data_IF_327530100061
#
_entry.id   IF_327530100061
#
_cell.length_a   1.000
_cell.length_b   1.000
_cell.length_c   1.000
_cell.angle_alpha   90.00
_cell.angle_beta   90.00
_cell.angle_gamma   90.00
#
_symmetry.space_group_name_H-M   'P 1'
#
loop_
_entity.id
_entity.type
_entity.pdbx_description
1 polymer ?
#
# COMPACT_ATOMS: atom_id res chain seq x y z
N UNK A 1 16.86 -3.42 -18.60
CA UNK A 1 18.25 -4.10 -17.71
C UNK A 1 18.23 -4.85 -16.83
N UNK A 2 19.15 -6.31 -17.58
CA UNK A 2 18.77 -7.35 -15.67
C UNK A 2 19.67 -7.36 -14.86
N UNK A 3 21.52 -7.29 -15.56
CA UNK A 3 22.44 -6.81 -14.44
C UNK A 3 23.73 -6.25 -15.35
N UNK A 4 24.78 -5.78 -15.04
CA UNK A 4 26.04 -5.58 -15.69
C UNK A 4 27.31 -5.77 -14.82
N UNK A 5 28.08 -5.95 -15.79
CA UNK A 5 29.79 -6.32 -15.13
C UNK A 5 30.22 -5.15 -15.79
N UNK A 6 30.99 -4.43 -14.95
CA UNK A 6 31.86 -3.64 -15.49
C UNK A 6 33.03 -3.47 -15.11
N UNK A 7 34.12 -3.35 -15.49
CA UNK A 7 35.64 -3.53 -15.79
C UNK A 7 36.47 -2.61 -15.06
N UNK A 8 35.66 -1.19 -15.25
CA UNK A 8 36.36 0.00 -15.15
C UNK A 8 35.56 0.67 -14.42
N UNK A 9 36.17 2.00 -13.52
CA UNK A 9 35.72 2.61 -12.36
C UNK A 9 35.54 4.25 -13.63
N UNK A 10 34.17 4.71 -12.74
CA UNK A 10 33.76 5.23 -13.37
C UNK A 10 34.33 6.68 -13.51
N UNK A 11 35.00 7.06 -12.66
CA UNK A 11 35.84 8.34 -12.05
C UNK A 11 34.80 9.38 -11.42
N UNK A 12 33.91 8.49 -10.18
CA UNK A 12 33.12 9.19 -9.49
C UNK A 12 33.36 8.94 -7.84
N UNK A 13 34.66 8.11 -7.44
CA UNK A 13 35.25 8.31 -6.10
C UNK A 13 34.90 6.66 -6.18
N UNK A 14 34.63 5.85 -6.47
CA UNK A 14 34.30 4.66 -6.18
C UNK A 14 35.33 3.43 -6.01
N UNK A 15 36.18 3.89 -6.92
CA UNK A 15 37.81 3.36 -7.39
C UNK A 15 38.08 2.15 -7.58
N UNK A 16 36.73 1.43 -8.19
CA UNK A 16 36.94 -0.30 -8.78
C UNK A 16 35.93 -0.02 -9.58
N UNK A 17 35.70 -1.00 -10.66
CA UNK A 17 34.34 -1.43 -11.57
C UNK A 17 33.32 -2.38 -10.35
N UNK A 18 32.33 -2.98 -11.60
CA UNK A 18 31.68 -3.96 -10.97
C UNK A 18 32.11 -5.35 -11.14
N UNK A 19 32.53 -6.14 -10.55
CA UNK A 19 32.89 -7.10 -10.69
C UNK A 19 32.18 -8.27 -9.51
N UNK A 20 31.56 -8.31 -8.87
CA UNK A 20 30.96 -9.20 -8.01
C UNK A 20 29.43 -9.88 -7.93
N UNK A 21 29.29 -9.65 -9.38
CA UNK A 21 27.96 -10.17 -9.98
C UNK A 21 27.76 -11.52 -8.82
N UNK A 22 26.49 -11.22 -8.67
CA UNK A 22 25.27 -12.93 -8.13
C UNK A 22 24.19 -12.84 -9.00
N UNK A 23 24.43 -14.42 -8.67
CA UNK A 23 22.60 -14.84 -9.54
C UNK A 23 21.64 -14.09 -8.45
N UNK A 24 21.18 -13.36 -9.59
CA UNK A 24 19.49 -12.07 -8.78
C UNK A 24 18.11 -12.86 -9.90
N UNK A 25 17.38 -13.09 -9.02
CA UNK A 25 16.23 -13.65 -9.22
C UNK A 25 15.37 -12.35 -9.98
N UNK A 26 15.26 -12.12 -11.08
CA UNK A 26 14.25 -11.01 -11.86
C UNK A 26 12.77 -11.65 -12.22
N UNK A 27 11.63 -11.12 -11.51
CA UNK A 27 10.03 -11.52 -11.69
C UNK A 27 9.80 -9.80 -12.08
N UNK A 28 8.41 -10.41 -13.22
CA UNK A 28 8.01 -9.23 -13.55
C UNK A 28 6.55 -9.65 -13.65
N UNK A 29 5.35 -8.71 -13.99
CA UNK A 29 3.96 -8.91 -14.38
C UNK A 29 3.99 -8.31 -16.05
N UNK A 30 3.19 -9.23 -17.02
CA UNK A 30 3.37 -8.46 -18.15
C UNK A 30 2.15 -8.52 -18.68
N UNK A 31 1.30 -7.83 -18.72
CA UNK A 31 -0.11 -7.36 -18.74
C UNK A 31 -0.72 -6.82 -19.95
N UNK A 32 -1.55 -7.28 -21.09
CA UNK A 32 -2.14 -6.62 -22.22
C UNK A 32 -3.91 -6.66 -22.03
N UNK A 33 -3.93 -5.33 -21.96
CA UNK A 33 -5.34 -5.03 -21.40
C UNK A 33 -6.04 -4.02 -22.93
N UNK A 34 -7.51 -4.27 -22.86
CA UNK A 34 -8.19 -3.99 -24.02
C UNK A 34 -8.85 -2.46 -23.35
N UNK A 35 -8.66 -1.41 -24.02
CA UNK A 35 -9.33 -0.47 -23.78
C UNK A 35 -10.59 -0.28 -24.26
N UNK A 36 -10.95 0.13 -23.15
CA UNK A 36 -12.64 0.33 -23.62
C UNK A 36 -13.43 1.80 -24.52
N UNK A 37 -14.04 1.43 -25.66
CA UNK A 37 -14.27 2.14 -26.78
C UNK A 37 -14.79 3.37 -26.29
N UNK A 38 -14.65 4.19 -27.31
CA UNK A 38 -14.28 6.09 -27.19
C UNK A 38 -14.13 6.30 -25.27
N UNK A 39 -13.28 5.54 -24.87
CA UNK A 39 -13.19 6.32 -23.15
C UNK A 39 -11.62 7.02 -23.62
N UNK A 40 -12.37 8.33 -22.96
CA UNK A 40 -11.04 9.52 -22.71
C UNK A 40 -11.08 8.87 -21.53
N UNK A 41 -9.39 8.74 -20.94
CA UNK A 41 -8.71 8.64 -20.30
C UNK A 41 -8.09 9.99 -19.84
N UNK A 42 -6.68 9.52 -19.38
CA UNK A 42 -5.70 11.04 -19.22
C UNK A 42 -5.17 11.28 -20.66
N UNK A 43 -5.42 12.87 -20.14
CA UNK A 43 -4.91 13.49 -21.89
C UNK A 43 -3.79 13.44 -22.09
N UNK A 44 -3.60 13.76 -23.65
CA UNK A 44 -2.66 13.01 -24.43
C UNK A 44 -1.27 13.99 -23.87
N UNK A 45 -1.45 15.63 -23.84
CA UNK A 45 -0.26 16.14 -23.14
C UNK A 45 0.01 16.13 -21.53
N UNK A 46 -0.77 15.36 -20.56
CA UNK A 46 -0.66 15.31 -19.92
C UNK A 46 0.81 14.57 -19.35
N UNK A 47 1.61 15.12 -18.54
CA UNK A 47 2.86 14.94 -17.76
C UNK A 47 2.55 13.47 -16.92
N UNK A 48 1.73 13.33 -16.72
CA UNK A 48 1.53 11.74 -15.53
C UNK A 48 0.54 10.65 -16.48
N UNK A 49 0.91 9.41 -16.13
CA UNK A 49 0.42 8.64 -16.83
C UNK A 49 0.01 7.64 -15.13
N UNK A 50 -1.25 7.09 -15.59
CA UNK A 50 -2.02 6.25 -14.45
C UNK A 50 -2.12 4.98 -14.48
N UNK A 51 -1.43 4.04 -13.65
CA UNK A 51 -1.86 2.61 -13.98
C UNK A 51 -3.93 2.28 -13.74
N UNK A 52 -4.07 1.24 -14.86
CA UNK A 52 -4.91 0.35 -14.83
C UNK A 52 -5.51 -0.21 -13.49
N UNK A 53 -6.59 -1.31 -13.33
CA UNK A 53 -6.64 -1.87 -11.79
C UNK A 53 -6.25 -2.96 -12.40
N UNK A 54 -6.15 -3.78 -13.35
CA UNK A 54 -5.02 -5.06 -13.29
C UNK A 54 -3.80 -4.60 -13.17
N UNK A 55 -3.32 -3.22 -13.56
CA UNK A 55 -1.89 -3.44 -13.10
C UNK A 55 -1.72 -2.55 -11.99
N UNK A 56 -2.79 -2.54 -11.28
CA UNK A 56 -2.14 -2.23 -9.90
C UNK A 56 -2.15 -3.15 -8.72
N UNK A 57 -3.05 -4.38 -9.57
CA UNK A 57 -3.72 -5.73 -8.49
C UNK A 57 -1.78 -6.39 -8.75
N UNK A 58 -1.55 -6.24 -9.86
CA UNK A 58 -0.54 -7.03 -10.43
C UNK A 58 0.99 -6.46 -10.37
N UNK A 59 0.69 -5.51 -9.75
CA UNK A 59 1.90 -4.80 -9.02
C UNK A 59 2.34 -5.38 -7.42
N UNK A 60 0.87 -5.07 -6.84
CA UNK A 60 0.86 -5.55 -5.96
C UNK A 60 0.79 -6.89 -5.20
N UNK A 61 0.78 -7.80 -5.77
CA UNK A 61 1.33 -9.07 -5.98
C UNK A 61 2.42 -9.65 -6.16
N UNK A 62 3.35 -8.61 -6.34
CA UNK A 62 4.80 -8.44 -6.35
C UNK A 62 5.67 -7.97 -5.60
N UNK A 63 4.79 -6.72 -5.23
CA UNK A 63 5.42 -5.39 -3.87
C UNK A 63 5.04 -6.30 -2.53
N UNK A 64 3.96 -7.12 -2.26
CA UNK A 64 3.25 -6.94 -1.03
C UNK A 64 2.78 -8.49 -1.00
N UNK A 65 3.30 -9.87 -1.61
CA UNK A 65 2.95 -10.97 -1.85
C UNK A 65 2.35 -11.62 0.01
N UNK A 66 1.74 -12.31 -0.49
CA UNK A 66 1.20 -13.00 1.06
C UNK A 66 2.12 -13.83 1.34
N UNK A 67 2.44 -13.82 2.67
CA UNK A 67 3.91 -14.33 3.42
C UNK A 67 2.81 -15.85 4.08
N UNK A 68 3.58 -16.56 4.05
CA UNK A 68 3.32 -18.19 4.05
C UNK A 68 3.46 -18.65 5.37
N UNK A 69 3.03 -19.07 6.41
CA UNK A 69 3.80 -19.34 7.60
C UNK A 69 2.97 -20.59 7.67
N UNK A 70 4.59 -21.49 8.06
CA UNK A 70 4.67 -23.37 8.25
C UNK A 70 4.66 -23.19 9.97
N UNK A 71 3.38 -24.28 10.34
CA UNK A 71 3.29 -24.41 11.56
C UNK A 71 4.50 -25.83 11.89
N UNK A 72 5.52 -25.78 12.55
CA UNK A 72 6.46 -26.94 12.70
C UNK A 72 6.33 -27.78 13.87
N UNK A 73 4.98 -27.60 14.39
CA UNK A 73 4.37 -28.44 15.26
C UNK A 73 3.40 -29.35 15.45
N UNK A 74 3.04 -30.09 15.60
CA UNK A 74 1.95 -31.56 15.23
C UNK A 74 0.81 -31.06 16.32
N UNK A 75 0.32 -30.19 17.21
CA UNK A 75 -0.17 -29.64 17.72
C UNK A 75 -1.55 -28.68 16.92
N UNK A 76 -2.56 -28.96 17.14
CA UNK A 76 -3.13 -28.06 16.05
C UNK A 76 -4.33 -28.18 16.88
N UNK A 77 -4.56 -28.09 17.91
CA UNK A 77 -5.25 -28.10 19.15
C UNK A 77 -5.72 -26.58 18.99
N UNK A 78 -6.99 -26.33 19.02
CA UNK A 78 -7.19 -24.34 19.36
C UNK A 78 -7.05 -23.20 18.20
N UNK A 79 -6.51 -23.86 16.80
CA UNK A 79 -6.05 -22.66 15.61
C UNK A 79 -7.72 -22.65 15.16
N UNK A 80 -7.79 -21.21 14.94
CA UNK A 80 -8.78 -20.44 14.71
C UNK A 80 -9.04 -20.67 12.87
N UNK A 81 -9.18 -21.12 11.70
CA UNK A 81 -9.48 -21.30 10.37
C UNK A 81 -8.75 -19.93 9.40
N UNK A 82 -9.19 -18.91 10.41
CA UNK A 82 -9.12 -17.89 9.83
C UNK A 82 -8.84 -16.20 10.65
N UNK A 83 -8.33 -15.33 10.25
CA UNK A 83 -8.71 -13.78 10.97
C UNK A 83 -8.70 -12.87 9.85
N UNK A 84 -10.21 -11.80 10.35
CA UNK A 84 -9.89 -10.99 9.54
C UNK A 84 -10.21 -9.41 10.10
N UNK A 85 -9.52 -8.72 9.83
CA UNK A 85 -9.14 -7.54 11.21
C UNK A 85 -10.06 -6.75 10.47
N UNK A 86 -10.12 -6.17 9.39
CA UNK A 86 -11.47 -5.37 8.22
C UNK A 86 -12.50 -6.26 7.97
N UNK A 87 -13.23 -5.40 8.70
CA UNK A 87 -14.93 -5.37 8.40
C UNK A 87 -15.68 -5.12 6.88
N UNK A 88 -15.07 -4.13 6.70
CA UNK A 88 -14.60 -3.48 5.40
C UNK A 88 -14.04 -2.83 4.58
N UNK A 89 -14.01 -3.81 3.01
CA UNK A 89 -12.62 -3.28 2.93
C UNK A 89 -12.93 -2.38 1.91
N UNK A 90 -11.95 -1.02 2.28
CA UNK A 90 -11.99 -0.10 0.93
C UNK A 90 -11.84 -0.52 -0.28
N UNK A 91 -11.54 0.08 -1.15
CA UNK A 91 -11.73 0.13 -2.70
C UNK A 91 -10.56 -0.34 -3.11
N UNK A 92 -10.13 -0.93 -4.04
CA UNK A 92 -8.59 -1.41 -4.68
C UNK A 92 -7.78 -0.30 -4.61
N UNK A 93 -8.23 0.82 -4.98
CA UNK A 93 -7.35 2.10 -4.92
C UNK A 93 -6.61 2.65 -3.75
N UNK A 94 -6.81 2.00 -2.41
CA UNK A 94 -6.65 2.39 -1.33
C UNK A 94 -5.37 1.66 -0.66
N UNK A 95 -4.42 1.77 -0.16
CA UNK A 95 -3.64 1.27 0.44
C UNK A 95 -3.25 1.78 2.19
N UNK A 96 -3.16 0.56 2.92
CA UNK A 96 -2.35 0.90 4.12
C UNK A 96 -0.77 0.40 4.14
N UNK A 97 -0.17 1.40 3.82
CA UNK A 97 0.91 1.45 3.39
C UNK A 97 1.74 1.26 4.71
N UNK A 98 1.58 1.84 5.89
CA UNK A 98 2.13 1.32 7.04
C UNK A 98 1.29 1.22 7.96
N UNK A 99 1.47 0.45 9.20
CA UNK A 99 0.73 0.12 10.64
C UNK A 99 1.82 -0.22 11.58
N UNK A 100 1.71 0.85 12.36
CA UNK A 100 2.91 1.17 13.11
C UNK A 100 2.45 1.26 14.78
N UNK A 101 2.73 0.28 15.75
CA UNK A 101 2.60 -0.16 17.02
C UNK A 101 3.51 0.93 17.87
N UNK A 102 3.30 1.80 18.66
CA UNK A 102 4.65 1.97 19.40
C UNK A 102 5.25 1.62 20.64
N UNK A 103 5.90 2.13 21.39
CA UNK A 103 6.26 1.62 22.69
C UNK A 103 5.18 1.61 23.61
N UNK A 104 5.64 0.81 24.90
CA UNK A 104 4.49 0.45 26.26
C UNK A 104 4.59 2.14 26.78
N UNK A 105 5.53 3.14 26.63
CA UNK A 105 6.14 4.52 27.00
C UNK A 105 5.62 5.39 26.07
N UNK A 106 4.64 5.29 25.06
CA UNK A 106 4.31 6.20 24.52
C UNK A 106 2.85 6.60 24.85
N UNK A 107 2.66 7.74 24.63
CA UNK A 107 1.16 8.44 24.79
C UNK A 107 0.06 7.76 23.85
N UNK A 108 0.78 7.09 22.76
CA UNK A 108 0.12 6.65 20.96
C UNK A 108 0.10 5.41 21.48
N UNK A 109 -0.71 4.47 20.65
CA UNK A 109 -0.59 3.18 20.45
C UNK A 109 -0.22 2.39 19.13
N UNK A 110 -0.96 3.10 18.58
CA UNK A 110 0.24 3.10 16.72
C UNK A 110 -0.35 4.54 15.78
N UNK A 111 0.55 4.05 14.86
CA UNK A 111 0.37 5.34 13.76
C UNK A 111 0.14 4.64 12.22
N UNK A 112 -1.41 4.96 11.36
CA UNK A 112 -1.69 4.24 10.26
C UNK A 112 -1.45 4.91 8.84
N UNK A 113 -0.94 4.83 7.80
CA UNK A 113 -0.59 5.36 7.12
C UNK A 113 -1.37 4.72 5.59
N UNK A 114 -2.03 6.16 5.33
CA UNK A 114 -3.14 5.71 3.90
C UNK A 114 -2.72 6.21 3.01
N UNK A 115 -2.65 5.90 1.58
CA UNK A 115 -2.53 6.46 -0.01
C UNK A 115 -3.29 5.81 -0.71
N UNK A 116 -4.16 6.54 -1.36
CA UNK A 116 -5.24 6.72 -2.16
C UNK A 116 -3.95 6.89 -4.26
N UNK A 117 -4.52 5.47 -4.47
CA UNK A 117 -4.01 5.95 -6.19
C UNK A 117 -4.82 6.63 -6.74
N UNK A 118 -4.35 7.04 -8.26
CA UNK A 118 -5.16 7.47 -9.23
C UNK A 118 -5.57 6.62 -10.61
N UNK A 119 -6.63 5.67 -10.61
CA UNK A 119 -6.38 4.78 -11.44
C UNK A 119 -7.08 5.29 -13.17
N UNK A 120 -6.45 4.86 -13.79
CA UNK A 120 -7.60 4.85 -15.32
C UNK A 120 -8.57 3.89 -15.44
N UNK A 121 -9.78 4.44 -15.63
CA UNK A 121 -11.11 4.16 -15.61
C UNK A 121 -11.39 3.41 -17.05
N UNK A 122 -10.61 3.68 -17.92
CA UNK A 122 -10.69 2.79 -19.25
C UNK A 122 -10.75 1.49 -19.30
N UNK A 123 -9.90 1.01 -18.58
CA UNK A 123 -9.71 -0.61 -18.48
C UNK A 123 -10.30 -1.14 -17.47
N UNK A 124 -11.82 -1.42 -17.45
CA UNK A 124 -12.33 -1.78 -15.84
C UNK A 124 -12.30 -3.56 -15.79
N UNK A 125 -12.27 -4.19 -14.85
CA UNK A 125 -11.83 -5.33 -14.27
C UNK A 125 -12.81 -6.16 -13.53
N UNK A 126 -14.00 -7.08 -14.15
CA UNK A 126 -14.69 -7.12 -13.73
C UNK A 126 -15.03 -7.86 -12.15
N UNK A 127 -15.42 -7.46 -11.04
CA UNK A 127 -15.53 -7.76 -9.62
C UNK A 127 -14.61 -6.75 -8.87
N UNK A 128 -14.09 -5.65 -9.66
CA UNK A 128 -12.77 -5.18 -8.54
C UNK A 128 -13.12 -3.66 -8.71
N UNK A 129 -13.41 -3.10 -7.59
CA UNK A 129 -14.19 -1.72 -7.74
C UNK A 129 -13.52 -0.96 -7.19
N UNK A 130 -13.38 0.29 -7.32
CA UNK A 130 -12.82 1.88 -6.85
C UNK A 130 -13.58 2.08 -5.93
N UNK A 131 -12.96 2.93 -4.88
CA UNK A 131 -13.10 3.48 -3.24
C UNK A 131 -13.78 5.11 -3.83
N UNK A 132 -14.89 4.95 -2.68
CA UNK A 132 -15.77 6.47 -3.09
C UNK A 132 -14.86 7.73 -2.55
N UNK A 133 -13.13 7.51 -1.93
CA UNK A 133 -12.48 8.20 -1.88
C UNK A 133 -13.08 8.77 -0.67
N UNK A 134 -13.72 8.10 0.57
CA UNK A 134 -14.41 7.68 1.86
C UNK A 134 -13.35 7.25 2.81
N UNK A 135 -13.00 7.46 3.45
CA UNK A 135 -12.00 6.20 4.45
C UNK A 135 -12.93 6.25 5.90
N UNK A 136 -13.06 4.93 6.16
CA UNK A 136 -13.61 4.69 7.48
C UNK A 136 -12.64 4.02 8.14
N UNK A 137 -12.20 4.13 9.35
CA UNK A 137 -11.19 3.51 9.33
C UNK A 137 -11.58 2.48 10.84
N UNK A 138 -12.80 3.10 11.39
CA UNK A 138 -13.72 1.98 12.48
C UNK A 138 -13.82 0.58 11.46
N UNK A 139 -14.04 0.75 10.30
CA UNK A 139 -14.63 -0.20 9.82
C UNK A 139 -13.09 -1.28 8.76
N UNK A 140 -11.93 -0.57 9.18
CA UNK A 140 -10.38 -1.53 9.03
C UNK A 140 -10.15 -1.78 10.38
N UNK A 141 -10.38 -1.51 11.65
CA UNK A 141 -10.32 -1.29 13.25
C UNK A 141 -11.27 -1.37 13.55
N UNK A 142 -11.92 -2.11 13.73
CA UNK A 142 -13.06 -2.65 14.44
C UNK A 142 -13.44 -2.44 16.08
N UNK A 143 -12.13 -3.24 16.37
CA UNK A 143 -12.16 -3.74 17.83
C UNK A 143 -10.56 -3.13 18.22
N UNK A 144 -9.58 -2.40 17.06
CA UNK A 144 -8.23 -2.20 17.92
C UNK A 144 -8.36 -0.58 17.39
N UNK A 145 -7.68 0.23 18.89
CA UNK A 145 -7.85 1.35 19.30
C UNK A 145 -8.81 1.85 19.77
N UNK A 146 -8.70 2.94 20.39
CA UNK A 146 -10.05 3.85 20.71
C UNK A 146 -10.91 4.58 19.78
N UNK A 147 -11.96 4.82 20.55
CA UNK A 147 -12.79 5.92 19.20
C UNK A 147 -12.36 6.86 18.44
N UNK A 148 -11.31 7.67 19.53
CA UNK A 148 -10.51 8.69 18.70
C UNK A 148 -8.72 8.42 18.22
N UNK A 149 -8.71 8.96 16.76
CA UNK A 149 -7.65 9.24 15.89
C UNK A 149 -7.19 10.49 15.95
N UNK A 150 -5.99 11.03 15.88
CA UNK A 150 -4.94 12.26 15.19
C UNK A 150 -4.44 12.53 13.99
N UNK A 151 -4.86 13.46 13.02
CA UNK A 151 -4.07 13.60 12.09
C UNK A 151 -2.56 13.85 12.90
N UNK A 152 -2.11 13.63 12.02
CA UNK A 152 -0.41 13.54 11.95
C UNK A 152 -0.02 14.06 10.57
N UNK A 153 1.17 14.26 10.78
CA UNK A 153 2.43 14.27 9.86
C UNK A 153 2.96 12.55 8.95
N UNK A 154 3.45 12.37 7.97
CA UNK A 154 3.55 10.70 7.60
C UNK A 154 4.77 10.22 8.61
N UNK A 155 5.78 11.49 8.78
CA UNK A 155 6.90 10.65 10.44
C UNK A 155 5.76 10.47 11.60
N UNK A 156 4.80 11.05 11.63
CA UNK A 156 3.96 10.80 12.96
C UNK A 156 4.42 11.81 14.39
N UNK A 157 5.46 12.45 13.67
CA UNK A 157 6.09 13.52 14.71
C UNK A 157 4.99 14.83 15.69
N UNK A 158 4.17 15.15 14.08
CA UNK A 158 3.52 16.29 14.45
C UNK A 158 2.00 15.84 14.41
N UNK A 159 1.33 16.33 15.40
CA UNK A 159 0.20 16.34 15.62
C UNK A 159 -1.15 17.26 14.96
N UNK A 160 -2.35 16.74 14.37
CA UNK A 160 -3.29 17.84 13.56
C UNK A 160 -3.99 17.46 14.34
N UNK A 161 -5.71 17.62 13.93
CA UNK A 161 -6.74 17.57 14.72
C UNK A 161 -7.09 16.57 15.44
N UNK A 162 -8.01 16.41 16.02
CA UNK A 162 -8.31 14.09 16.78
C UNK A 162 -9.88 14.68 15.80
N UNK A 163 -9.90 13.37 15.62
CA UNK A 163 -10.99 13.09 14.60
C UNK A 163 -11.75 11.79 15.19
N UNK A 164 -13.04 11.57 14.94
CA UNK A 164 -13.23 10.14 15.68
C UNK A 164 -13.16 9.28 14.39
N UNK A 165 -12.44 8.13 14.98
CA UNK A 165 -12.50 6.88 13.83
C UNK A 165 -13.60 7.00 13.06
N UNK A 166 -14.94 6.83 13.66
CA UNK A 166 -16.05 6.61 12.87
C UNK A 166 -16.29 7.35 11.86
N UNK A 167 -15.41 8.42 11.97
CA UNK A 167 -16.28 9.58 11.03
C UNK A 167 -15.55 9.52 10.11
N UNK A 168 -15.88 9.49 8.60
CA UNK A 168 -15.58 9.25 7.21
C UNK A 168 -14.45 10.07 6.94
N UNK A 169 -13.48 10.18 6.27
CA UNK A 169 -12.38 10.97 5.75
C UNK A 169 -12.14 11.42 4.89
N UNK A 170 -12.02 11.95 4.05
CA UNK A 170 -11.58 12.45 2.80
C UNK A 170 -10.30 12.12 2.32
N UNK A 171 -10.01 10.65 1.56
CA UNK A 171 -8.61 10.33 0.65
C UNK A 171 -8.86 10.73 -0.91
N UNK A 172 -7.83 11.65 -1.37
CA UNK A 172 -8.02 12.27 -2.40
C UNK A 172 -7.36 11.38 -3.38
N UNK A 173 -7.52 10.91 -4.53
CA UNK A 173 -6.78 10.67 -6.07
C UNK A 173 -5.41 11.37 -5.78
N UNK A 174 -4.11 10.43 -5.53
CA UNK A 174 -2.57 10.18 -4.85
C UNK A 174 -2.21 11.27 -4.19
N UNK A 175 -3.10 10.99 -2.74
CA UNK A 175 -2.94 11.92 -1.58
C UNK A 175 -2.25 10.80 -0.52
N UNK A 176 -1.41 10.87 0.27
CA UNK A 176 -1.98 10.38 1.72
C UNK A 176 -1.60 11.09 2.61
N UNK A 177 -2.00 10.57 3.63
CA UNK A 177 -2.68 10.60 4.78
C UNK A 177 -2.51 9.71 5.90
N UNK A 178 -2.00 10.52 7.14
CA UNK A 178 -1.36 9.64 8.18
C UNK A 178 -2.12 9.99 9.66
N UNK A 179 -2.46 8.75 10.18
CA UNK A 179 -3.47 9.05 11.79
C UNK A 179 -2.74 8.35 12.47
N UNK A 180 -2.65 8.92 13.77
CA UNK A 180 -2.29 8.06 15.35
C UNK A 180 -3.34 8.01 15.89
N UNK A 181 -3.40 6.71 16.38
CA UNK A 181 -4.49 6.37 17.41
C UNK A 181 -4.06 6.65 18.95
N UNK A 182 -4.43 7.24 20.02
CA UNK A 182 -3.86 7.94 21.18
C UNK A 182 -4.19 6.14 22.10
N UNK A 183 -3.76 5.81 23.27
CA UNK A 183 -4.05 5.13 23.94
C UNK A 183 -4.82 4.87 24.62
#
# INVERSE_FOLDING_TARGET
MQDRRLNQDDGRGLGQGVLDNRPTPTSFRLILESKTSKCQGTARDHPSGFLTAGALVSSQSLLHPLTRLLLLDQAHDGLEPGYSMVQGTPGIDVHLVKLHSFPAQSEQAAGALFYRQHLDPCYPVPGLRTSTGLLNVSTLFPIHFGPEMRESSLSFLHYGRTLDKSAFQPLCPMEMSAFVFPR
#
